data_IF_314767951416
#
_entry.id   IF_314767951416
#
_cell.length_a   1.000
_cell.length_b   1.000
_cell.length_c   1.000
_cell.angle_alpha   90.00
_cell.angle_beta   90.00
_cell.angle_gamma   90.00
#
_symmetry.space_group_name_H-M   'P 1'
#
loop_
_entity.id
_entity.type
_entity.pdbx_description
1 polymer ?
#
# COMPACT_ATOMS: atom_id res chain seq x y z
N UNK A 1 -30.71 -7.92 5.37
CA UNK A 1 -30.01 -6.54 5.35
C UNK A 1 -28.94 -6.76 4.23
N UNK A 2 -29.47 -5.55 3.30
CA UNK A 2 -29.38 -5.12 2.13
C UNK A 2 -27.45 -5.04 1.90
N UNK A 3 -26.72 -5.66 1.58
CA UNK A 3 -24.83 -5.29 1.86
C UNK A 3 -25.16 -4.50 0.57
N UNK A 4 -25.18 -3.51 0.29
CA UNK A 4 -25.20 -2.52 -0.45
C UNK A 4 -24.82 -1.02 0.29
N UNK A 5 -23.88 -0.71 -0.34
CA UNK A 5 -23.66 1.31 -0.13
C UNK A 5 -24.94 1.98 -0.32
N UNK A 6 -25.41 2.67 0.47
CA UNK A 6 -26.67 3.51 0.97
C UNK A 6 -27.04 4.27 -0.58
N UNK A 7 -25.88 5.19 -1.24
CA UNK A 7 -25.71 5.53 -2.10
C UNK A 7 -25.28 5.33 -3.59
N UNK A 8 -26.23 6.09 -4.85
CA UNK A 8 -25.59 5.52 -5.83
C UNK A 8 -23.96 6.24 -6.35
N UNK A 9 -23.66 7.18 -5.86
CA UNK A 9 -22.41 7.65 -5.71
C UNK A 9 -21.19 6.38 -4.60
N UNK A 10 -21.61 6.73 -3.90
CA UNK A 10 -20.92 5.77 -2.84
C UNK A 10 -20.54 4.15 -3.49
N UNK A 11 -21.91 3.68 -3.93
CA UNK A 11 -21.82 2.56 -5.04
C UNK A 11 -20.62 2.20 -6.00
N UNK A 12 -20.53 3.87 -6.64
CA UNK A 12 -19.48 4.14 -8.28
C UNK A 12 -18.52 4.56 -7.57
N UNK A 13 -18.27 4.71 -6.61
CA UNK A 13 -17.01 5.32 -6.20
C UNK A 13 -16.31 3.83 -5.55
N UNK A 14 -16.83 3.05 -4.98
CA UNK A 14 -16.25 1.37 -4.52
C UNK A 14 -16.27 1.24 -5.42
N UNK A 15 -17.13 0.79 -6.65
CA UNK A 15 -16.89 -0.17 -7.96
C UNK A 15 -15.37 0.23 -8.28
N UNK A 16 -15.44 1.97 -8.84
CA UNK A 16 -14.71 2.00 -9.51
C UNK A 16 -13.08 2.35 -9.09
N UNK A 17 -12.88 2.12 -7.97
CA UNK A 17 -11.50 2.40 -6.63
C UNK A 17 -11.23 1.06 -6.03
N UNK A 18 -12.42 0.63 -5.54
CA UNK A 18 -11.55 -0.37 -4.34
C UNK A 18 -11.69 -2.21 -5.02
N UNK A 19 -13.13 -2.19 -5.58
CA UNK A 19 -13.97 -3.22 -5.70
C UNK A 19 -12.55 -4.01 -6.85
N UNK A 20 -12.21 -5.21 -6.82
CA UNK A 20 -11.37 -5.61 -7.61
C UNK A 20 -12.22 -6.71 -8.73
N UNK A 21 -11.62 -6.87 -9.87
CA UNK A 21 -12.07 -7.56 -11.12
C UNK A 21 -11.82 -9.09 -10.43
N UNK A 22 -13.00 -9.39 -11.29
CA UNK A 22 -12.93 -11.59 -10.58
C UNK A 22 -13.16 -12.38 -12.08
N UNK A 23 -12.46 -12.63 -12.74
CA UNK A 23 -12.20 -13.42 -13.68
C UNK A 23 -12.66 -14.38 -14.20
N UNK A 24 -13.46 -15.05 -12.63
CA UNK A 24 -14.45 -16.16 -12.88
C UNK A 24 -16.02 -15.93 -13.60
N UNK A 25 -15.70 -14.63 -12.26
CA UNK A 25 -17.39 -13.78 -12.21
C UNK A 25 -18.05 -13.10 -13.75
N UNK A 26 -16.19 -12.31 -14.08
CA UNK A 26 -16.35 -11.45 -15.17
C UNK A 26 -16.93 -10.18 -14.83
N UNK A 27 -17.01 -10.10 -13.95
CA UNK A 27 -17.50 -8.70 -12.75
C UNK A 27 -16.33 -8.00 -12.24
N UNK A 28 -16.33 -6.87 -11.11
CA UNK A 28 -15.98 -6.79 -10.17
C UNK A 28 -16.32 -7.15 -8.99
N UNK A 29 -15.69 -6.46 -7.77
CA UNK A 29 -16.61 -7.13 -6.79
C UNK A 29 -17.54 -6.39 -6.13
N UNK A 30 -18.15 -6.83 -5.42
CA UNK A 30 -19.60 -6.19 -4.58
C UNK A 30 -19.34 -5.73 -3.49
N UNK A 31 -19.76 -4.81 -2.46
CA UNK A 31 -19.10 -4.22 -1.48
C UNK A 31 -18.52 -5.18 -0.60
N UNK A 32 -20.04 -6.25 0.10
CA UNK A 32 -19.61 -7.69 0.78
C UNK A 32 -18.31 -8.43 0.24
N UNK A 33 -18.38 -8.02 -0.76
CA UNK A 33 -17.28 -9.62 -1.52
C UNK A 33 -15.81 -8.22 -1.18
N UNK A 34 -15.74 -7.31 -0.71
CA UNK A 34 -14.52 -6.24 -0.62
C UNK A 34 -14.35 -6.51 0.71
N UNK A 35 -15.28 -6.20 1.66
CA UNK A 35 -15.37 -6.41 3.22
C UNK A 35 -14.82 -7.74 3.34
N UNK A 36 -15.20 -8.87 2.83
CA UNK A 36 -15.16 -9.95 2.81
C UNK A 36 -13.71 -10.42 2.85
N UNK A 37 -13.24 -10.16 1.49
CA UNK A 37 -11.59 -10.25 1.12
C UNK A 37 -10.93 -9.27 1.80
N UNK A 38 -10.92 -7.84 2.22
CA UNK A 38 -10.46 -7.48 3.42
C UNK A 38 -9.82 -7.75 4.74
N UNK A 39 -11.57 -8.65 5.88
CA UNK A 39 -11.40 -9.35 7.08
C UNK A 39 -10.98 -10.78 6.70
N UNK A 40 -11.31 -11.65 6.11
CA UNK A 40 -9.94 -12.97 5.58
C UNK A 40 -8.62 -12.36 5.65
N UNK A 41 -8.29 -11.74 4.78
CA UNK A 41 -6.62 -10.95 5.00
C UNK A 41 -6.08 -10.69 6.10
N UNK A 42 -6.85 -10.02 6.74
CA UNK A 42 -6.93 -9.29 8.31
C UNK A 42 -6.34 -10.68 9.18
N UNK A 43 -7.66 -11.31 9.38
CA UNK A 43 -7.64 -12.72 10.16
C UNK A 43 -6.55 -13.68 9.72
N UNK A 44 -5.88 -13.99 8.89
CA UNK A 44 -4.54 -14.51 7.93
C UNK A 44 -3.42 -14.24 8.86
N UNK A 45 -3.50 -12.78 8.73
CA UNK A 45 -2.52 -11.98 9.07
C UNK A 45 -2.55 -12.02 10.59
N UNK A 46 -3.59 -12.14 11.68
CA UNK A 46 -3.24 -12.17 13.05
C UNK A 46 -2.77 -13.17 13.28
N UNK A 47 -3.59 -14.39 13.01
CA UNK A 47 -3.32 -15.54 13.13
C UNK A 47 -1.79 -16.20 12.71
N UNK A 48 -1.37 -15.89 11.65
CA UNK A 48 0.04 -15.81 11.41
C UNK A 48 1.74 -15.25 11.90
N UNK A 49 0.72 -13.95 12.03
CA UNK A 49 1.94 -13.33 12.96
C UNK A 49 1.96 -13.52 14.49
N UNK A 50 0.65 -13.27 15.18
CA UNK A 50 0.45 -13.40 16.78
C UNK A 50 -0.15 -15.11 16.91
N UNK A 51 -0.29 -15.90 16.83
CA UNK A 51 -0.65 -17.33 16.40
C UNK A 51 -1.97 -17.38 17.61
N UNK A 52 -2.47 -15.88 17.30
CA UNK A 52 -3.84 -15.86 17.61
C UNK A 52 -5.17 -15.87 16.51
N UNK A 53 -6.31 -16.72 17.34
CA UNK A 53 -7.65 -17.06 16.37
C UNK A 53 -9.05 -15.63 17.27
N UNK A 54 -9.06 -15.06 16.19
CA UNK A 54 -10.27 -14.11 16.59
C UNK A 54 -11.22 -14.83 17.17
N UNK A 55 -12.07 -14.24 17.79
CA UNK A 55 -13.69 -15.80 17.90
C UNK A 55 -14.13 -15.05 17.23
N UNK A 56 -15.26 -15.90 16.44
CA UNK A 56 -16.00 -15.67 15.32
C UNK A 56 -17.35 -14.97 16.00
N UNK A 57 -17.55 -14.69 16.93
CA UNK A 57 -18.23 -13.32 16.96
C UNK A 57 -17.64 -12.14 16.63
N UNK A 58 -16.85 -11.61 17.30
CA UNK A 58 -15.86 -10.67 17.04
C UNK A 58 -15.63 -10.30 15.32
N UNK A 59 -15.49 -11.62 14.89
CA UNK A 59 -15.25 -11.43 13.21
C UNK A 59 -16.64 -10.84 12.64
N UNK A 60 -17.68 -11.42 13.05
CA UNK A 60 -18.83 -11.18 12.78
C UNK A 60 -19.44 -9.76 12.85
N UNK A 61 -18.99 -9.35 14.17
CA UNK A 61 -19.42 -8.01 14.83
C UNK A 61 -18.59 -6.81 14.22
N UNK A 62 -17.65 -7.00 13.75
CA UNK A 62 -16.15 -6.09 13.32
C UNK A 62 -16.88 -6.38 11.68
N UNK A 63 -17.53 -7.37 10.59
CA UNK A 63 -17.73 -7.40 9.44
C UNK A 63 -19.41 -6.50 9.48
N UNK A 64 -20.22 -6.55 10.29
CA UNK A 64 -21.27 -6.03 10.19
C UNK A 64 -21.63 -4.25 10.17
N UNK A 65 -20.44 -4.12 11.16
CA UNK A 65 -20.22 -2.95 11.76
C UNK A 65 -19.30 -2.11 10.51
N UNK A 66 -18.50 -2.69 9.47
CA UNK A 66 -18.21 -2.51 8.43
C UNK A 66 -19.15 -2.45 7.42
N UNK A 67 -19.90 -3.25 6.60
CA UNK A 67 -21.15 -3.47 6.39
C UNK A 67 -22.34 -2.09 6.39
N UNK A 68 -22.60 -2.06 7.42
CA UNK A 68 -23.19 -0.82 7.92
C UNK A 68 -22.84 0.25 8.38
N UNK A 69 -20.95 0.54 7.61
CA UNK A 69 -20.66 1.96 8.02
C UNK A 69 -20.14 2.81 9.21
N UNK A 70 -20.72 1.84 10.29
CA UNK A 70 -20.16 2.27 11.66
C UNK A 70 -18.55 2.37 11.61
N UNK A 71 -18.04 1.69 11.06
CA UNK A 71 -17.00 1.81 11.37
C UNK A 71 -16.04 1.69 9.60
N UNK A 72 -14.49 2.31 9.64
CA UNK A 72 -13.69 2.61 8.14
C UNK A 72 -12.74 1.71 8.37
N UNK A 73 -12.77 0.67 7.70
CA UNK A 73 -10.98 -0.33 7.77
C UNK A 73 -10.19 1.09 6.61
N UNK A 74 -8.92 1.12 7.01
CA UNK A 74 -7.97 1.85 6.04
C UNK A 74 -8.17 1.51 4.44
N UNK A 75 -8.80 2.31 3.93
CA UNK A 75 -9.51 2.73 2.06
C UNK A 75 -7.82 1.40 1.28
N UNK A 76 -6.73 2.47 1.39
CA UNK A 76 -5.80 1.64 0.96
C UNK A 76 -5.66 -0.05 1.15
N UNK A 77 -5.87 -0.32 2.79
CA UNK A 77 -5.89 -1.96 2.45
C UNK A 77 -7.36 -2.65 1.94
N UNK A 78 -8.14 -2.12 2.06
CA UNK A 78 -9.19 -2.20 1.50
C UNK A 78 -9.19 -2.64 -0.33
N UNK A 79 -7.87 -1.61 -0.82
CA UNK A 79 -7.96 -1.72 -2.56
C UNK A 79 -7.17 -2.86 -2.51
N UNK A 80 -6.05 -2.79 -0.97
CA UNK A 80 -4.33 -3.76 -1.39
C UNK A 80 -4.55 -5.43 -0.66
N UNK A 81 -5.96 -5.68 0.02
CA UNK A 81 -5.74 -6.74 0.80
C UNK A 81 -5.60 -8.23 -0.14
N UNK A 82 -4.70 -8.99 -0.02
CA UNK A 82 -4.61 -10.17 -0.87
C UNK A 82 -3.23 -10.59 -0.93
N UNK A 83 -2.52 -10.70 -1.98
CA UNK A 83 -1.21 -10.74 -2.51
C UNK A 83 -0.42 -9.71 -2.63
N UNK A 84 -1.07 -8.41 -3.01
CA UNK A 84 -0.80 -7.33 -3.10
C UNK A 84 0.42 -7.28 -1.70
N UNK A 85 -0.94 -6.92 -0.97
CA UNK A 85 -0.58 -6.38 0.55
C UNK A 85 0.28 -7.59 1.10
N UNK A 86 0.17 -9.12 1.25
CA UNK A 86 0.97 -9.63 1.25
C UNK A 86 2.64 -9.80 1.12
N UNK A 87 2.88 -9.02 -0.46
CA UNK A 87 4.17 -8.76 -1.00
C UNK A 87 4.77 -8.00 -0.24
N UNK A 88 3.89 -6.73 -0.08
CA UNK A 88 4.69 -5.52 0.23
C UNK A 88 3.72 -4.70 1.19
N UNK A 89 4.18 -4.35 2.42
CA UNK A 89 3.48 -3.59 3.50
C UNK A 89 3.16 -2.40 3.26
N UNK A 90 4.32 -2.01 2.30
CA UNK A 90 4.01 -0.15 1.85
C UNK A 90 2.91 -0.23 1.14
N UNK A 91 2.50 -0.88 0.63
CA UNK A 91 0.56 -0.95 0.22
C UNK A 91 -0.32 -0.54 0.73
N UNK A 92 -0.05 -0.70 2.62
CA UNK A 92 -1.17 -0.38 2.83
C UNK A 92 -1.17 0.67 3.99
N UNK A 93 -0.62 1.85 3.37
CA UNK A 93 0.37 2.52 4.04
C UNK A 93 -0.07 4.25 2.77
N UNK A 94 -0.92 5.12 3.03
CA UNK A 94 -1.01 6.11 2.64
C UNK A 94 0.02 7.35 1.72
N UNK A 95 0.63 7.61 3.50
CA UNK A 95 1.21 8.53 3.73
C UNK A 95 2.72 8.24 4.04
N UNK A 96 3.99 8.23 4.27
CA UNK A 96 5.14 8.29 5.42
C UNK A 96 5.97 10.33 5.31
N UNK A 97 6.62 9.72 5.67
CA UNK A 97 8.39 11.10 5.59
C UNK A 97 9.60 10.26 5.72
N UNK A 98 10.30 11.04 5.39
CA UNK A 98 11.66 10.43 5.16
C UNK A 98 12.78 12.03 5.05
N UNK A 99 13.79 12.28 6.34
CA UNK A 99 14.61 13.36 5.95
C UNK A 99 15.61 12.61 5.18
N UNK A 100 16.14 13.91 4.10
CA UNK A 100 17.08 13.55 3.35
C UNK A 100 18.59 14.17 4.01
N UNK A 101 18.85 13.13 4.49
CA UNK A 101 19.91 12.99 5.47
C UNK A 101 21.02 11.97 4.83
N UNK A 102 21.06 11.06 3.93
CA UNK A 102 21.64 10.28 3.00
C UNK A 102 21.14 9.82 1.84
N UNK A 103 22.35 9.58 0.73
CA UNK A 103 21.72 9.28 -0.67
C UNK A 103 20.43 8.29 -0.94
N UNK A 104 20.54 7.34 0.39
CA UNK A 104 19.20 6.13 0.61
C UNK A 104 18.37 7.09 0.63
N UNK A 105 18.22 8.31 0.98
CA UNK A 105 16.60 8.73 1.37
C UNK A 105 15.86 9.02 -0.39
N UNK A 106 16.79 9.15 -1.33
CA UNK A 106 16.28 9.13 -2.85
C UNK A 106 15.76 8.07 -3.53
N UNK A 107 16.36 6.69 -2.86
CA UNK A 107 15.75 5.22 -4.04
C UNK A 107 14.94 5.03 -2.77
N UNK A 108 14.56 5.01 -1.22
CA UNK A 108 13.87 4.42 -0.80
C UNK A 108 12.37 5.52 -1.02
N UNK A 109 12.70 6.69 -1.10
CA UNK A 109 11.27 7.96 -1.40
C UNK A 109 11.08 7.22 -3.03
N UNK A 110 11.70 6.75 -3.84
CA UNK A 110 11.64 6.60 -5.08
C UNK A 110 10.28 5.17 -5.09
N UNK A 111 10.92 3.93 -3.98
CA UNK A 111 10.24 2.52 -3.86
C UNK A 111 9.04 3.09 -3.09
N UNK A 112 9.30 4.12 -1.89
CA UNK A 112 7.88 4.00 -1.68
C UNK A 112 6.35 4.87 -2.25
N UNK A 113 7.00 5.78 -2.93
CA UNK A 113 6.04 6.37 -4.16
C UNK A 113 5.98 5.10 -5.58
N UNK A 114 6.15 4.07 -5.73
CA UNK A 114 5.97 3.41 -6.77
C UNK A 114 5.35 2.07 -5.84
N UNK A 115 5.24 2.27 -5.05
CA UNK A 115 3.85 1.18 -4.01
C UNK A 115 2.65 2.30 -3.85
N UNK A 116 2.77 3.70 -4.86
CA UNK A 116 1.56 4.32 -3.81
C UNK A 116 1.15 4.88 -2.89
N UNK A 117 2.38 5.27 -1.73
CA UNK A 117 2.50 5.96 -0.52
C UNK A 117 3.02 7.07 -1.10
N UNK A 118 2.35 8.05 -0.46
CA UNK A 118 2.69 9.86 -0.56
C UNK A 118 4.27 9.40 0.53
N UNK A 119 5.16 10.65 -0.14
CA UNK A 119 5.95 10.77 0.76
C UNK A 119 6.37 12.01 1.30
N UNK A 120 6.40 12.78 2.50
CA UNK A 120 6.91 14.01 2.41
C UNK A 120 8.33 13.81 3.18
N UNK A 121 9.48 15.26 2.87
CA UNK A 121 10.35 14.91 3.38
C UNK A 121 10.95 16.49 4.10
N UNK A 122 12.12 16.32 4.65
CA UNK A 122 12.70 17.29 4.54
C UNK A 122 13.96 17.53 4.40
N UNK A 123 14.57 18.79 3.98
CA UNK A 123 15.67 19.19 3.21
C UNK A 123 16.15 20.33 4.26
N UNK A 124 15.49 20.40 5.37
CA UNK A 124 16.64 21.32 6.69
C UNK A 124 18.14 20.94 6.70
N UNK A 125 18.83 22.27 7.25
CA UNK A 125 20.38 22.30 7.10
C UNK A 125 20.68 20.84 7.98
N UNK A 126 20.16 20.62 8.95
CA UNK A 126 20.44 19.99 9.69
C UNK A 126 20.28 18.14 9.29
N UNK A 127 19.71 18.32 8.15
CA UNK A 127 19.42 17.04 7.07
C UNK A 127 20.41 16.99 6.02
N UNK A 128 20.32 17.88 5.05
CA UNK A 128 20.92 17.80 4.17
C UNK A 128 22.81 18.09 4.03
N UNK A 129 23.15 18.76 5.78
CA UNK A 129 24.55 18.79 5.97
C UNK A 129 25.23 17.12 6.10
N UNK A 130 24.67 16.42 6.04
CA UNK A 130 24.79 15.11 6.62
C UNK A 130 25.48 14.36 5.14
N UNK A 131 24.72 14.85 4.05
CA UNK A 131 24.85 14.24 2.34
C UNK A 131 26.50 14.09 2.05
N UNK A 132 26.99 13.37 1.34
CA UNK A 132 28.38 13.60 0.74
C UNK A 132 28.09 14.63 -0.45
N UNK A 133 29.90 15.03 -0.30
CA UNK A 133 29.79 15.92 -1.02
C UNK A 133 30.22 15.48 -2.16
N UNK A 134 29.48 16.13 -3.61
CA UNK A 134 29.68 15.10 -4.90
C UNK A 134 31.00 15.40 -5.44
N UNK A 135 31.52 14.72 -6.32
CA UNK A 135 32.89 15.05 -7.24
C UNK A 135 31.61 15.89 -8.13
N UNK A 136 32.36 17.15 -8.62
CA UNK A 136 32.52 18.02 -9.61
C UNK A 136 33.36 17.79 -11.26
N UNK A 137 33.67 16.88 -10.67
CA UNK A 137 34.02 15.79 -12.36
C UNK A 137 33.37 14.91 -12.54
N UNK A 138 32.38 14.97 -13.27
CA UNK A 138 31.71 13.94 -13.76
C UNK A 138 32.54 12.99 -15.38
N UNK A 139 32.64 12.04 -15.51
CA UNK A 139 33.10 11.47 -17.05
C UNK A 139 32.71 10.38 -17.69
N UNK A 140 32.47 10.78 -18.61
CA UNK A 140 31.85 9.37 -19.91
C UNK A 140 32.71 8.27 -19.54
N UNK A 141 31.29 7.21 -18.94
CA UNK A 141 32.79 5.80 -18.56
C UNK A 141 31.59 4.90 -19.75
N UNK A 142 32.18 3.87 -19.99
CA UNK A 142 31.44 2.60 -20.92
C UNK A 142 30.65 2.04 -20.01
N UNK A 143 30.73 2.11 -18.79
CA UNK A 143 29.86 1.16 -17.66
C UNK A 143 28.46 1.16 -18.08
N UNK A 144 28.05 0.21 -18.15
CA UNK A 144 26.59 -0.08 -18.53
C UNK A 144 25.62 -0.95 -17.00
N UNK A 145 24.85 -0.01 -16.85
CA UNK A 145 24.11 0.06 -15.70
C UNK A 145 22.67 -1.26 -15.74
N UNK A 146 22.54 -1.78 -15.54
CA UNK A 146 21.36 -2.97 -16.09
C UNK A 146 20.25 -2.87 -14.85
N UNK A 147 19.05 -2.13 -15.31
CA UNK A 147 18.00 -1.90 -14.37
C UNK A 147 17.56 -3.24 -14.64
N UNK A 148 16.55 -3.36 -13.13
CA UNK A 148 16.11 -4.66 -13.56
C UNK A 148 14.63 -3.83 -13.72
N UNK A 149 13.46 -4.69 -14.41
CA UNK A 149 12.34 -3.80 -14.80
C UNK A 149 11.15 -4.48 -13.63
N UNK A 150 11.54 -3.81 -12.55
CA UNK A 150 10.52 -3.97 -11.36
C UNK A 150 10.84 -3.06 -10.21
N UNK A 151 9.91 -2.32 -9.57
CA UNK A 151 10.20 -1.45 -8.58
C UNK A 151 11.80 -1.33 -7.95
N UNK A 152 11.90 -2.53 -6.88
CA UNK A 152 13.48 -2.90 -6.20
C UNK A 152 14.38 -2.47 -7.51
N UNK A 153 14.17 -3.11 -8.83
CA UNK A 153 15.26 -2.70 -9.85
C UNK A 153 15.20 -1.02 -10.21
N UNK A 154 14.00 -0.75 -10.51
CA UNK A 154 14.22 1.28 -10.60
C UNK A 154 14.74 2.12 -9.26
N UNK A 155 14.50 1.24 -8.06
CA UNK A 155 14.86 2.33 -6.93
C UNK A 155 16.28 2.01 -6.54
N UNK A 156 16.80 0.87 -7.04
CA UNK A 156 18.31 0.65 -6.91
C UNK A 156 19.20 0.70 -8.23
N UNK A 157 18.57 1.57 -8.96
CA UNK A 157 19.28 2.43 -10.28
C UNK A 157 20.15 3.79 -9.50
N UNK A 158 19.26 4.12 -8.63
CA UNK A 158 19.53 5.20 -7.88
C UNK A 158 20.62 5.20 -7.40
N UNK A 159 21.12 4.20 -6.98
CA UNK A 159 22.41 3.91 -6.23
C UNK A 159 23.75 3.34 -6.83
#
# INVERSE_FOLDING_TARGET
MNNMLPTPYQQFIHKSRYARWLDDKQRREDWGETVDRYLKFMIYQVKGKHQYDLPAKDIEDIRDAILGQEIMPSMRAMMTAGPALARDNICGYNCSYIPVDSPRSFDECMYILMCGTGVGFSVERENVDKLPVVSDAMHDTDTVIKVGDSKPGWAKSLR
#
